data_IF_020740549881
#
_entry.id   IF_020740549881
#
_cell.length_a   1.000
_cell.length_b   1.000
_cell.length_c   1.000
_cell.angle_alpha   90.00
_cell.angle_beta   90.00
_cell.angle_gamma   90.00
#
_symmetry.space_group_name_H-M   'P 1'
#
loop_
_entity.id
_entity.type
_entity.pdbx_description
1 polymer ?
#
# COMPACT_ATOMS: atom_id res chain seq x y z
N UNK A 1 2.41 -17.08 21.64
CA UNK A 1 2.83 -17.64 20.29
C UNK A 1 1.66 -16.92 19.82
N UNK A 2 2.12 -16.15 18.30
CA UNK A 2 0.58 -15.62 17.34
C UNK A 2 0.40 -16.87 16.73
N UNK A 3 -1.02 -17.57 16.92
CA UNK A 3 -2.12 -18.32 15.85
C UNK A 3 -1.01 -18.28 14.27
N UNK A 4 -0.99 -17.24 13.79
CA UNK A 4 -0.19 -16.99 12.27
C UNK A 4 1.16 -17.54 11.79
N UNK A 5 1.74 -18.07 13.33
CA UNK A 5 2.90 -18.54 13.13
C UNK A 5 3.11 -20.61 13.11
N UNK A 6 1.79 -20.97 13.43
CA UNK A 6 1.44 -22.03 13.77
C UNK A 6 0.07 -22.55 12.55
N UNK A 7 -0.10 -21.27 12.01
CA UNK A 7 -1.02 -21.61 10.66
C UNK A 7 0.09 -21.55 9.45
N UNK A 8 1.00 -20.86 9.82
CA UNK A 8 2.32 -20.66 8.56
C UNK A 8 2.77 -22.04 8.44
N UNK A 9 3.38 -22.82 9.77
CA UNK A 9 3.80 -23.93 9.78
C UNK A 9 3.04 -25.23 9.24
N UNK A 10 1.94 -25.34 9.32
CA UNK A 10 0.95 -26.28 8.78
C UNK A 10 0.65 -26.23 7.23
N UNK A 11 0.71 -25.08 6.46
CA UNK A 11 0.54 -24.98 5.26
C UNK A 11 1.88 -25.15 4.64
N UNK A 12 2.99 -24.71 4.92
CA UNK A 12 4.41 -24.73 4.26
C UNK A 12 4.65 -24.22 2.81
N UNK A 13 4.91 -25.06 2.01
CA UNK A 13 4.72 -24.93 0.26
C UNK A 13 3.55 -24.10 -0.43
N UNK A 14 2.46 -24.15 0.28
CA UNK A 14 1.22 -24.09 0.06
C UNK A 14 0.84 -22.19 0.37
N UNK A 15 2.34 -21.57 1.41
CA UNK A 15 1.99 -20.48 1.98
C UNK A 15 1.81 -19.69 1.18
N UNK A 16 2.00 -19.52 0.02
CA UNK A 16 2.11 -18.47 -1.74
C UNK A 16 0.40 -18.82 -2.06
N UNK A 17 -0.05 -19.87 -1.98
CA UNK A 17 -1.43 -20.23 -3.15
C UNK A 17 -2.25 -19.85 -2.11
N UNK A 18 -1.99 -19.71 -0.34
CA UNK A 18 -3.77 -19.28 0.07
C UNK A 18 -3.19 -17.89 0.42
N UNK A 19 -2.54 -17.37 0.23
CA UNK A 19 -2.23 -15.80 0.56
C UNK A 19 -2.59 -15.14 -1.09
N UNK A 20 -2.31 -15.54 -1.87
CA UNK A 20 -3.15 -15.56 -3.39
C UNK A 20 -4.37 -15.67 -3.32
N UNK A 21 -4.99 -16.96 -2.75
CA UNK A 21 -6.11 -16.74 -2.82
C UNK A 21 -7.00 -15.78 -1.77
N UNK A 22 -6.60 -15.75 -0.73
CA UNK A 22 -6.44 -14.56 0.15
C UNK A 22 -6.69 -13.39 -0.39
N UNK A 23 -5.57 -13.25 -0.98
CA UNK A 23 -5.65 -11.79 -1.72
C UNK A 23 -6.80 -11.32 -2.67
N UNK A 24 -6.96 -12.59 -3.45
CA UNK A 24 -7.80 -12.96 -4.66
C UNK A 24 -9.06 -12.55 -4.28
N UNK A 25 -9.90 -13.31 -3.12
CA UNK A 25 -11.05 -12.88 -2.53
C UNK A 25 -11.35 -12.04 -1.76
N UNK A 26 -10.06 -11.28 -1.16
CA UNK A 26 -10.72 -10.00 -0.15
C UNK A 26 -10.15 -8.82 -1.04
N UNK A 27 -8.60 -8.76 -1.72
CA UNK A 27 -8.06 -7.60 -2.04
C UNK A 27 -7.74 -7.67 -3.87
N UNK A 28 -8.63 -7.26 -4.44
CA UNK A 28 -7.74 -7.37 -5.89
C UNK A 28 -6.49 -6.26 -6.02
N UNK A 29 -5.58 -6.92 -6.14
CA UNK A 29 -4.50 -5.89 -6.25
C UNK A 29 -4.13 -6.03 -7.67
N UNK A 30 -4.86 -6.65 -8.57
CA UNK A 30 -4.58 -6.46 -10.04
C UNK A 30 -5.17 -5.44 -10.94
N UNK A 31 -6.60 -4.96 -10.01
CA UNK A 31 -7.70 -3.89 -10.31
C UNK A 31 -7.30 -2.90 -9.45
N UNK A 32 -6.32 -3.26 -8.40
CA UNK A 32 -6.25 -1.96 -7.77
C UNK A 32 -4.43 -0.97 -8.85
N UNK A 33 -3.61 -2.02 -8.82
CA UNK A 33 -2.62 -1.81 -10.18
C UNK A 33 -3.05 -1.47 -11.52
N UNK A 34 -3.85 -1.76 -12.21
CA UNK A 34 -4.95 -1.37 -13.27
C UNK A 34 -4.70 -0.01 -13.18
N UNK A 35 -5.79 0.48 -11.48
CA UNK A 35 -6.50 1.72 -11.82
C UNK A 35 -5.32 2.64 -11.57
N UNK A 36 -4.59 2.80 -10.30
CA UNK A 36 -2.97 3.38 -10.60
C UNK A 36 -2.45 3.54 -12.08
N UNK A 37 -2.11 2.76 -12.88
CA UNK A 37 -1.71 2.91 -13.93
C UNK A 37 -2.18 3.76 -15.20
N UNK A 38 -3.87 3.78 -14.59
CA UNK A 38 -4.93 4.46 -15.28
C UNK A 38 -4.41 5.99 -15.18
N UNK A 39 -4.62 6.46 -13.72
CA UNK A 39 -4.13 7.58 -13.09
C UNK A 39 -2.98 7.88 -13.87
N UNK A 40 -1.80 7.66 -13.89
CA UNK A 40 -0.26 7.87 -13.66
C UNK A 40 0.48 6.96 -14.74
N UNK A 41 -0.05 6.63 -16.31
CA UNK A 41 0.41 6.01 -17.22
C UNK A 41 2.24 6.54 -17.45
N UNK A 42 3.12 7.14 -17.16
CA UNK A 42 3.64 8.26 -17.53
C UNK A 42 5.20 7.65 -15.93
N UNK A 43 4.71 7.44 -14.87
CA UNK A 43 5.33 7.40 -13.99
C UNK A 43 6.51 6.24 -14.55
N UNK A 44 7.69 6.71 -14.14
CA UNK A 44 9.18 6.44 -14.31
C UNK A 44 9.85 6.22 -12.92
N UNK A 45 9.60 6.61 -12.05
CA UNK A 45 9.72 6.96 -10.76
C UNK A 45 9.09 6.03 -9.61
N UNK A 46 8.64 5.01 -9.37
CA UNK A 46 7.92 4.88 -7.99
C UNK A 46 8.25 4.17 -6.83
N UNK A 47 7.66 4.76 -6.11
CA UNK A 47 7.84 4.06 -4.57
C UNK A 47 6.90 3.49 -4.47
N UNK A 48 6.90 2.18 -3.80
CA UNK A 48 5.54 1.73 -3.06
C UNK A 48 6.46 1.74 -1.44
N UNK A 49 5.08 2.33 -0.44
CA UNK A 49 5.49 2.26 0.82
C UNK A 49 4.57 0.96 1.02
N UNK A 50 5.24 0.17 2.23
CA UNK A 50 4.80 -1.14 2.50
C UNK A 50 4.36 -2.37 1.79
N UNK A 51 5.59 -2.57 0.94
CA UNK A 51 5.89 -3.27 0.04
C UNK A 51 5.56 -5.08 0.31
N UNK A 52 5.67 -5.06 1.85
CA UNK A 52 6.00 -6.41 2.50
C UNK A 52 6.38 -7.55 1.49
N UNK A 53 6.20 -8.43 1.30
CA UNK A 53 6.59 -9.99 0.51
C UNK A 53 6.60 -9.47 -0.76
N UNK A 54 6.15 -8.31 -1.71
CA UNK A 54 6.46 -8.43 -2.94
C UNK A 54 5.22 -8.53 -3.42
N UNK A 55 4.22 -8.81 -3.31
CA UNK A 55 2.97 -9.26 -4.18
C UNK A 55 2.94 -7.79 -5.46
N UNK A 56 2.06 -6.66 -4.30
CA UNK A 56 2.64 -5.56 -5.21
C UNK A 56 3.21 -4.88 -5.82
N UNK A 57 4.54 -5.08 -5.67
CA UNK A 57 5.77 -4.62 -6.16
C UNK A 57 5.76 -5.37 -7.45
N UNK A 58 5.35 -7.03 -7.45
CA UNK A 58 5.22 -7.56 -8.85
C UNK A 58 4.66 -7.18 -10.08
N UNK A 59 3.27 -6.70 -9.32
CA UNK A 59 2.70 -6.33 -10.14
C UNK A 59 2.61 -4.81 -10.42
N UNK A 60 3.13 -3.75 -10.05
CA UNK A 60 3.61 -2.90 -10.34
C UNK A 60 4.92 -2.70 -11.16
N UNK A 61 5.83 -3.89 -11.25
CA UNK A 61 7.09 -4.06 -12.15
C UNK A 61 6.19 -4.40 -13.65
N UNK A 62 5.35 -5.62 -13.37
CA UNK A 62 4.71 -5.33 -14.76
C UNK A 62 3.69 -4.44 -15.27
N UNK A 63 2.70 -3.58 -14.72
CA UNK A 63 2.49 -2.40 -14.84
C UNK A 63 3.42 -1.27 -15.69
N UNK A 64 4.47 -1.21 -15.21
CA UNK A 64 5.15 -0.36 -15.50
C UNK A 64 6.62 -0.61 -15.65
N UNK A 65 6.48 -1.35 -16.98
CA UNK A 65 7.80 -2.22 -17.09
C UNK A 65 9.65 -1.40 -17.58
N UNK A 66 9.03 -0.25 -18.04
CA UNK A 66 10.45 0.57 -17.97
C UNK A 66 10.83 1.71 -16.45
N UNK A 67 9.82 1.48 -15.37
CA UNK A 67 10.02 2.42 -14.67
C UNK A 67 10.57 1.54 -13.11
N UNK A 68 11.66 3.05 -12.93
CA UNK A 68 12.21 2.52 -11.54
C UNK A 68 11.97 2.66 -10.50
N UNK A 69 11.47 1.08 -9.32
CA UNK A 69 10.75 1.04 -9.00
C UNK A 69 11.15 0.72 -7.59
N UNK A 70 11.25 1.82 -6.23
CA UNK A 70 12.04 1.72 -4.78
C UNK A 70 10.85 0.43 -4.28
N UNK A 71 10.87 -0.42 -3.68
CA UNK A 71 9.93 -0.70 -2.85
C UNK A 71 10.24 -0.65 -1.48
N UNK A 72 10.00 -0.08 -0.45
CA UNK A 72 10.09 -0.14 1.03
C UNK A 72 8.83 -1.20 1.94
N UNK A 73 9.60 -1.21 2.97
CA UNK A 73 8.83 -1.87 4.16
C UNK A 73 9.93 -1.84 5.79
N UNK A 74 9.20 -1.72 6.45
CA UNK A 74 10.12 -2.17 8.24
C UNK A 74 9.77 -3.30 8.58
N UNK A 75 9.71 -4.38 7.76
CA UNK A 75 9.35 -5.77 8.22
C UNK A 75 10.75 -6.42 7.30
N UNK A 76 11.07 -7.48 7.78
CA UNK A 76 12.13 -8.43 8.05
C UNK A 76 12.19 -9.06 6.70
N UNK A 77 10.77 -9.37 6.53
CA UNK A 77 10.47 -10.18 5.26
C UNK A 77 10.11 -9.59 4.14
N UNK A 78 10.82 -8.60 3.86
CA UNK A 78 11.01 -8.23 2.68
C UNK A 78 11.48 -8.36 1.15
N UNK A 79 10.16 -8.33 0.20
CA UNK A 79 10.25 -8.54 -1.13
C UNK A 79 10.36 -10.50 -1.59
N UNK A 80 10.06 -11.00 -0.05
CA UNK A 80 10.84 -12.48 -0.10
C UNK A 80 9.62 -13.55 -1.40
N UNK A 81 8.25 -12.69 -1.64
CA UNK A 81 7.55 -13.63 -2.74
C UNK A 81 7.31 -12.83 -4.19
N UNK A 82 9.05 -11.74 -4.40
CA UNK A 82 8.57 -11.09 -5.45
C UNK A 82 8.93 -12.30 -6.30
N UNK A 83 8.80 -12.13 -7.58
CA UNK A 83 8.72 -13.20 -8.70
C UNK A 83 9.43 -12.79 -9.85
N UNK A 84 9.49 -11.04 -10.08
CA UNK A 84 10.31 -10.74 -11.22
C UNK A 84 11.84 -10.65 -11.46
N UNK A 85 12.63 -10.10 -12.36
CA UNK A 85 13.77 -10.52 -12.65
C UNK A 85 14.51 -8.80 -12.96
N UNK A 86 13.64 -7.62 -12.31
CA UNK A 86 13.95 -6.47 -13.17
C UNK A 86 15.14 -6.17 -11.74
N UNK A 87 16.28 -5.22 -13.19
CA UNK A 87 17.46 -4.74 -11.85
C UNK A 87 17.03 -3.11 -11.95
N UNK A 88 15.58 -3.05 -12.23
CA UNK A 88 14.70 -1.48 -11.60
C UNK A 88 14.21 -2.04 -10.86
N UNK A 89 13.97 -2.64 -9.95
CA UNK A 89 13.47 -3.13 -8.50
C UNK A 89 14.50 -3.21 -7.53
N UNK A 90 14.31 -2.16 -6.17
CA UNK A 90 15.20 -2.04 -5.08
C UNK A 90 14.30 -2.01 -4.23
N UNK A 91 14.47 -3.00 -3.15
CA UNK A 91 14.25 -3.13 -1.71
C UNK A 91 14.81 -2.67 -0.36
N UNK A 92 14.19 -1.93 -0.16
CA UNK A 92 14.75 -1.50 1.53
C UNK A 92 14.08 -1.40 2.51
N UNK A 93 14.42 -1.98 3.28
CA UNK A 93 14.42 -1.63 5.11
C UNK A 93 14.61 -0.26 5.69
N UNK A 94 13.36 0.34 5.15
CA UNK A 94 13.49 1.43 6.23
C UNK A 94 12.73 2.32 5.86
N UNK A 95 11.91 3.05 7.34
CA UNK A 95 10.96 3.90 7.21
C UNK A 95 10.57 5.25 6.50
N UNK A 96 9.66 5.75 6.20
CA UNK A 96 8.65 6.42 5.25
C UNK A 96 10.19 7.98 5.44
N UNK A 97 9.73 8.18 6.83
CA UNK A 97 10.37 9.22 6.76
C UNK A 97 11.57 9.40 7.25
N UNK A 98 12.61 8.51 7.08
CA UNK A 98 14.45 8.01 7.12
C UNK A 98 14.50 8.19 5.74
N UNK A 99 13.95 7.51 4.34
CA UNK A 99 13.81 7.99 2.54
C UNK A 99 13.62 9.22 2.68
N UNK A 100 12.49 9.97 3.53
CA UNK A 100 12.40 11.07 2.94
C UNK A 100 13.08 12.46 3.03
N UNK A 101 13.82 11.51 4.18
CA UNK A 101 15.18 12.94 4.49
C UNK A 101 16.62 12.46 3.28
N UNK A 102 16.94 11.71 2.93
CA UNK A 102 17.31 11.00 1.84
C UNK A 102 16.99 11.46 0.37
N UNK A 103 15.88 11.37 0.51
CA UNK A 103 15.87 11.22 -0.99
C UNK A 103 13.80 12.50 -1.74
N UNK A 104 14.20 13.32 -0.99
CA UNK A 104 13.18 14.27 -1.27
C UNK A 104 12.77 14.44 -2.56
N UNK A 105 11.57 14.63 -2.59
CA UNK A 105 11.12 14.97 -4.14
C UNK A 105 11.59 13.75 -5.10
N UNK A 106 11.45 12.98 -4.83
CA UNK A 106 12.50 11.79 -6.04
C UNK A 106 11.08 11.13 -7.17
N UNK A 107 10.23 10.98 -6.48
CA UNK A 107 8.73 10.11 -7.08
C UNK A 107 7.76 10.88 -7.26
N UNK A 108 7.99 10.25 -8.67
CA UNK A 108 6.56 11.13 -9.42
C UNK A 108 5.32 9.98 -9.36
N UNK A 109 5.39 8.81 -9.16
CA UNK A 109 4.06 8.17 -8.54
C UNK A 109 4.82 7.96 -7.12
N UNK A 110 3.74 7.61 -5.79
CA UNK A 110 4.17 7.03 -4.77
C UNK A 110 2.78 5.94 -4.43
N UNK A 111 2.86 4.72 -4.30
CA UNK A 111 1.96 3.56 -4.10
C UNK A 111 1.65 3.51 -2.18
N UNK A 112 1.06 2.82 -1.59
CA UNK A 112 0.96 2.92 -0.26
C UNK A 112 -0.65 1.73 -0.63
N UNK A 113 -0.82 0.56 -0.70
CA UNK A 113 -1.87 -0.31 -0.22
C UNK A 113 -2.06 -1.13 0.94
N UNK A 114 -3.02 -0.93 1.82
CA UNK A 114 -3.45 -1.68 2.67
C UNK A 114 -2.36 -1.45 3.85
N UNK A 115 -2.04 0.10 4.19
CA UNK A 115 -0.85 0.11 4.73
C UNK A 115 -1.31 1.05 6.80
N UNK A 116 -1.96 2.00 5.81
CA UNK A 116 -2.53 3.10 6.85
C UNK A 116 -2.50 2.84 8.12
N UNK A 117 -3.77 1.16 7.91
CA UNK A 117 -4.30 0.69 9.02
C UNK A 117 -4.03 0.28 10.01
N UNK A 118 -2.33 -0.30 9.71
CA UNK A 118 -1.11 -1.02 10.27
C UNK A 118 -0.50 0.16 11.39
N UNK A 119 -1.10 1.31 10.44
CA UNK A 119 -0.13 2.57 11.36
C UNK A 119 -0.59 3.39 12.73
N UNK A 120 -0.21 3.22 13.76
CA UNK A 120 -0.60 3.83 14.96
C UNK A 120 -1.46 5.65 14.71
N UNK A 121 -2.50 6.08 14.95
CA UNK A 121 -3.09 6.86 14.69
C UNK A 121 -2.60 8.40 14.97
N UNK A 122 -1.33 8.55 15.99
CA UNK A 122 -0.71 9.20 16.62
C UNK A 122 0.67 9.98 15.07
N UNK A 123 0.77 8.67 14.60
CA UNK A 123 1.71 8.54 13.61
C UNK A 123 1.51 9.08 11.93
N UNK A 124 0.40 8.45 11.90
CA UNK A 124 -0.59 8.82 10.57
C UNK A 124 -0.04 9.71 9.36
N UNK A 125 0.05 10.88 10.43
CA UNK A 125 -0.08 12.35 10.27
C UNK A 125 1.97 12.81 10.07
N UNK A 126 2.60 11.98 10.18
CA UNK A 126 4.03 11.90 9.99
C UNK A 126 4.33 11.35 8.50
N UNK A 127 3.65 9.87 8.94
CA UNK A 127 3.89 9.39 7.44
C UNK A 127 3.66 9.84 6.48
N UNK A 128 2.39 9.98 6.50
CA UNK A 128 1.78 11.08 5.17
C UNK A 128 2.34 12.54 4.85
N UNK A 129 3.05 13.40 6.10
CA UNK A 129 3.81 14.27 5.53
C UNK A 129 5.47 13.92 4.62
N UNK A 130 5.50 12.96 5.70
CA UNK A 130 7.19 12.20 4.84
C UNK A 130 6.38 11.81 3.66
N UNK A 131 5.55 11.02 2.92
CA UNK A 131 5.03 10.88 1.65
C UNK A 131 5.39 12.07 0.87
N UNK A 132 4.25 13.14 1.20
CA UNK A 132 4.34 14.14 0.72
C UNK A 132 5.68 15.22 -0.01
N UNK A 133 6.60 15.03 1.11
CA UNK A 133 7.94 15.18 1.36
C UNK A 133 9.00 14.54 -0.20
N UNK A 134 8.50 13.38 -0.66
CA UNK A 134 9.26 12.09 -1.10
C UNK A 134 8.39 12.60 -2.70
N UNK A 135 6.96 13.26 -2.70
CA UNK A 135 7.02 12.92 -4.18
C UNK A 135 7.43 14.30 -4.99
N UNK A 136 8.30 14.00 -5.94
CA UNK A 136 8.53 15.20 -7.11
C UNK A 136 7.39 16.23 -7.36
N UNK A 137 8.08 17.35 -7.63
CA UNK A 137 6.77 18.26 -8.24
C UNK A 137 5.60 18.14 -9.20
N UNK A 138 4.64 17.99 -9.30
CA UNK A 138 3.82 17.23 -9.96
C UNK A 138 3.36 15.80 -9.84
N UNK A 139 3.80 15.16 -9.17
CA UNK A 139 4.22 13.62 -8.95
C UNK A 139 2.83 13.61 -8.31
N UNK A 140 2.28 12.27 -8.10
CA UNK A 140 1.06 11.35 -7.44
C UNK A 140 1.48 10.55 -6.46
N UNK A 141 0.93 10.45 -5.96
CA UNK A 141 0.12 9.38 -4.36
C UNK A 141 -1.03 8.65 -4.57
N UNK A 142 -0.89 7.61 -4.85
CA UNK A 142 -1.91 6.65 -5.07
C UNK A 142 -2.11 5.75 -3.34
N UNK A 143 -3.27 5.89 -3.28
CA UNK A 143 -3.27 5.61 -1.96
C UNK A 143 -4.76 4.57 -2.02
N UNK A 144 -4.18 3.15 -1.59
CA UNK A 144 -5.66 2.04 -0.93
C UNK A 144 -5.93 1.54 0.48
N UNK A 145 -6.61 1.45 1.14
CA UNK A 145 -7.22 1.34 2.40
C UNK A 145 -8.28 0.65 1.97
N UNK A 146 -8.70 -0.28 3.52
CA UNK A 146 -9.62 -0.91 3.73
C UNK A 146 -10.83 0.05 4.80
N UNK A 147 -11.93 0.33 4.58
CA UNK A 147 -13.32 0.96 4.98
C UNK A 147 -13.54 0.38 6.56
N UNK A 148 -13.75 0.74 7.62
CA UNK A 148 -14.27 0.56 8.85
C UNK A 148 -15.77 0.94 8.51
N UNK A 149 -16.17 -0.59 7.96
CA UNK A 149 -18.07 -0.56 8.03
C UNK A 149 -18.40 -1.29 8.74
N UNK A 150 -19.45 -1.42 8.56
CA UNK A 150 -20.60 -2.30 9.73
C UNK A 150 -20.94 -3.70 8.81
N UNK A 151 -20.13 -4.05 8.20
CA UNK A 151 -20.55 -5.29 7.34
C UNK A 151 -19.73 -6.64 7.52
N UNK A 152 -20.32 -7.53 7.64
CA UNK A 152 -19.72 -9.06 7.84
C UNK A 152 -18.56 -9.30 7.63
N UNK A 153 -18.08 -8.95 6.34
CA UNK A 153 -16.50 -9.17 5.71
C UNK A 153 -16.10 -7.92 6.38
N UNK A 154 -16.37 -6.87 6.91
CA UNK A 154 -14.94 -6.17 7.81
C UNK A 154 -14.65 -7.29 8.85
N UNK A 155 -16.04 -7.60 9.56
CA UNK A 155 -15.78 -8.68 10.72
C UNK A 155 -14.90 -9.45 10.80
N UNK A 156 -14.61 -10.46 9.57
CA UNK A 156 -14.07 -10.95 9.01
C UNK A 156 -12.23 -11.10 8.79
N UNK A 157 -12.44 -9.30 8.25
CA UNK A 157 -11.40 -8.94 7.83
C UNK A 157 -10.32 -8.91 9.09
N UNK A 158 -11.22 -7.51 10.21
CA UNK A 158 -10.42 -7.39 11.17
C UNK A 158 -10.12 -8.43 11.91
N UNK A 159 -11.10 -10.07 12.84
CA UNK A 159 -10.67 -10.74 12.91
C UNK A 159 -9.09 -11.38 12.83
N UNK A 160 -9.54 -11.97 11.15
CA UNK A 160 -8.33 -11.94 10.11
C UNK A 160 -6.78 -11.22 10.65
N UNK A 161 -6.62 -10.26 10.71
CA UNK A 161 -5.74 -9.51 10.82
C UNK A 161 -5.18 -9.36 11.90
N UNK A 162 -5.99 -9.50 13.37
CA UNK A 162 -6.25 -9.67 14.55
C UNK A 162 -5.50 -10.92 15.05
N UNK A 163 -6.18 -12.01 14.74
CA UNK A 163 -5.55 -13.22 14.58
C UNK A 163 -4.56 -13.82 14.58
N UNK A 164 -4.40 -13.56 12.79
CA UNK A 164 -3.21 -14.42 11.64
C UNK A 164 -2.26 -13.68 12.13
N UNK A 165 -2.41 -11.98 12.04
CA UNK A 165 -0.76 -11.28 12.26
C UNK A 165 -0.58 -10.93 13.68
N UNK A 166 -1.41 -10.75 14.56
CA UNK A 166 -1.21 -10.52 15.73
C UNK A 166 -0.98 -8.81 16.01
N UNK A 167 -1.44 -8.16 14.98
CA UNK A 167 -1.19 -6.55 14.67
C UNK A 167 -2.76 -6.05 15.02
N UNK A 168 -2.64 -4.67 15.82
CA UNK A 168 -3.18 -3.51 16.16
C UNK A 168 -3.30 -3.17 14.85
N UNK A 169 -4.63 -3.12 14.27
CA UNK A 169 -4.89 -2.39 13.23
C UNK A 169 -6.15 -1.48 13.31
N UNK A 170 -6.21 -0.37 13.09
CA UNK A 170 -7.36 0.48 13.41
C UNK A 170 -7.26 1.03 12.27
N UNK A 171 -8.71 0.77 11.52
CA UNK A 171 -9.48 0.97 9.81
C UNK A 171 -10.20 2.11 10.23
N UNK A 172 -9.85 3.40 9.52
CA UNK A 172 -10.11 4.68 8.82
C UNK A 172 -12.04 4.22 8.11
N UNK A 173 -13.01 5.10 8.55
CA UNK A 173 -13.72 5.35 7.18
C UNK A 173 -13.37 6.25 5.72
N UNK A 174 -13.72 5.84 5.31
CA UNK A 174 -13.68 6.86 3.97
C UNK A 174 -13.33 8.42 4.24
N UNK A 175 -14.64 8.61 4.90
CA UNK A 175 -14.20 10.59 5.30
C UNK A 175 -13.20 10.92 6.03
N UNK A 176 -12.28 10.22 7.07
CA UNK A 176 -11.51 10.42 7.72
C UNK A 176 -10.55 10.09 6.94
N UNK A 177 -10.27 9.18 6.04
CA UNK A 177 -9.02 8.94 5.25
C UNK A 177 -8.86 10.26 4.25
N UNK A 178 -9.91 10.97 3.36
CA UNK A 178 -10.00 12.24 2.72
C UNK A 178 -9.45 13.12 4.00
N UNK A 179 -10.26 13.28 5.01
CA UNK A 179 -9.35 14.21 5.71
C UNK A 179 -8.20 14.39 5.92
N UNK A 180 -7.47 13.13 6.68
CA UNK A 180 -6.19 12.73 6.79
C UNK A 180 -5.32 13.46 5.78
N UNK A 181 -5.72 12.49 4.55
CA UNK A 181 -4.92 12.95 3.30
C UNK A 181 -5.25 14.45 3.14
N UNK A 182 -6.22 15.25 2.61
CA UNK A 182 -6.04 16.67 2.65
C UNK A 182 -5.68 17.20 3.79
N UNK A 183 -5.59 16.88 5.18
CA UNK A 183 -4.57 17.66 5.97
C UNK A 183 -3.24 17.64 5.88
N UNK A 184 -2.62 16.43 5.35
CA UNK A 184 -1.25 16.92 4.92
C UNK A 184 -0.86 17.00 3.30
N UNK A 185 -1.87 16.97 2.31
CA UNK A 185 -1.80 17.30 0.95
C UNK A 185 -2.07 18.96 0.73
N UNK A 186 -3.07 19.05 1.37
CA UNK A 186 -4.03 20.07 0.74
C UNK A 186 -5.45 19.42 0.06
N UNK A 187 -6.39 20.29 0.44
CA UNK A 187 -7.53 20.11 0.19
C UNK A 187 -7.81 20.01 -1.17
N UNK A 188 -7.27 20.88 -2.55
CA UNK A 188 -7.23 20.76 -3.48
C UNK A 188 -6.74 19.56 -4.42
N UNK A 189 -5.46 18.78 -3.39
CA UNK A 189 -5.05 18.12 -3.94
C UNK A 189 -5.20 16.40 -4.55
N UNK A 190 -6.30 16.19 -3.61
CA UNK A 190 -7.49 15.06 -3.85
C UNK A 190 -8.48 15.18 -5.35
N UNK A 191 -7.85 14.05 -6.15
CA UNK A 191 -7.81 13.99 -7.97
C UNK A 191 -9.45 12.93 -8.00
N UNK A 192 -9.23 11.89 -7.60
CA UNK A 192 -9.47 10.90 -7.69
C UNK A 192 -9.97 10.06 -6.91
N UNK A 193 -11.44 9.30 -6.94
CA UNK A 193 -11.84 8.43 -5.97
C UNK A 193 -12.24 7.40 -6.50
N UNK A 194 -12.32 6.15 -5.92
CA UNK A 194 -12.66 5.03 -6.72
C UNK A 194 -12.65 3.58 -5.65
N UNK A 195 -13.50 2.42 -6.37
CA UNK A 195 -14.19 1.30 -5.46
C UNK A 195 -13.29 0.34 -5.85
N UNK A 196 -12.43 -0.38 -4.89
CA UNK A 196 -12.35 -1.58 -5.68
C UNK A 196 -12.80 -2.52 -5.11
N UNK A 197 -12.89 -3.72 -6.11
CA UNK A 197 -13.85 -5.10 -5.95
C UNK A 197 -12.68 -5.88 -5.23
N UNK A 198 -13.36 -6.92 -4.80
CA UNK A 198 -15.05 -7.54 -5.05
C UNK A 198 -15.49 -6.36 -4.35
N UNK A 199 -15.76 -6.28 -2.78
CA UNK A 199 -15.69 -5.35 -1.59
C UNK A 199 -15.82 -4.26 -1.67
N UNK A 200 -17.02 -3.13 -1.48
CA UNK A 200 -17.28 -2.20 -1.73
C UNK A 200 -16.29 -1.30 -0.46
N UNK A 201 -15.99 -2.18 0.49
CA UNK A 201 -15.42 -1.64 1.60
C UNK A 201 -13.84 -1.25 1.33
N UNK A 202 -13.55 -2.24 -0.36
CA UNK A 202 -12.00 -1.59 -0.41
C UNK A 202 -12.44 0.14 -1.06
N UNK A 203 -11.67 0.87 -0.87
CA UNK A 203 -11.69 2.45 -1.69
C UNK A 203 -9.80 2.38 -2.18
N UNK A 204 -10.52 3.62 -3.08
CA UNK A 204 -8.62 4.06 -3.63
C UNK A 204 -8.72 5.72 -3.70
N UNK A 205 -7.85 5.98 -3.84
CA UNK A 205 -7.66 7.97 -4.03
C UNK A 205 -6.25 8.07 -4.24
N UNK A 206 -6.91 9.14 -5.48
CA UNK A 206 -5.42 9.75 -5.58
C UNK A 206 -5.06 11.09 -5.39
N UNK A 207 -3.81 11.50 -4.89
CA UNK A 207 -3.32 12.64 -4.26
C UNK A 207 -2.13 13.35 -5.45
N UNK A 208 -2.32 14.05 -5.81
CA UNK A 208 -1.43 15.12 -6.50
C UNK A 208 -0.77 16.22 -5.73
N UNK A 209 0.47 16.34 -6.19
CA UNK A 209 1.27 17.50 -5.24
C UNK A 209 1.19 18.53 -6.88
N UNK A 210 0.93 19.84 -6.00
CA UNK A 210 1.08 20.90 -7.10
C UNK A 210 2.83 20.85 -7.50
N UNK A 211 2.70 21.50 -8.96
CA UNK A 211 3.56 21.30 -9.38
C UNK A 211 4.69 23.11 -8.81
#
# INVERSE_FOLDING_TARGET
MALGSLVRRMFGRHETLISELWRGAFINLDDFIALVHSWSPDAQTILEIGCGEGAGTSRLARSFPDANILAIDISDRLGRLYAGRSAAVEFRQVTVEQLAREMPGRFDLIVMCDVLHHIPADLRKSVLAATRDLMAPGGSFAFKDWERTATPVHWISHAADRWLTGDRVEYATRSEAETLLAGSFGGSSLRQRATIRPWRNNFAMLVERAA
#
